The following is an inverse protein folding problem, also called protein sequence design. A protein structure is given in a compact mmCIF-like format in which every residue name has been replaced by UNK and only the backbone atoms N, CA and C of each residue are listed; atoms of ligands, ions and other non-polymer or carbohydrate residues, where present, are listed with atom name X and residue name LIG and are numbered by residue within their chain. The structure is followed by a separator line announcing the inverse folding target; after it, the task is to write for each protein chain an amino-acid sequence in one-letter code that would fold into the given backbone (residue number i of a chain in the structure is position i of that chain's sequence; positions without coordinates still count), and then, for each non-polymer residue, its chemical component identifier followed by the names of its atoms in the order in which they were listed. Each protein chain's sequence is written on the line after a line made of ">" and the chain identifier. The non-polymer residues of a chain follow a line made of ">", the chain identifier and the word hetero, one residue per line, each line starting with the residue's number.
data_IF_969390458764
#
_entry.id   IF_969390458764
#
_cell.length_a   1.000
_cell.length_b   1.000
_cell.length_c   1.000
_cell.angle_alpha   90.00
_cell.angle_beta   90.00
_cell.angle_gamma   90.00
#
_symmetry.space_group_name_H-M   'P 1'
#
loop_
_entity.id
_entity.type
_entity.pdbx_description
1 polymer ?
#
# COMPACT_ATOMS: atom_id res chain seq x y z
N UNK A 1 -1.16 4.73 -11.00
CA UNK A 1 -1.00 5.99 -10.25
C UNK A 1 -2.21 6.71 -10.08
N UNK A 2 -2.79 6.62 -9.29
CA UNK A 2 -4.03 7.84 -8.67
C UNK A 2 -4.07 9.41 -9.48
N UNK A 3 -4.75 9.40 -10.42
CA UNK A 3 -4.92 10.73 -11.04
C UNK A 3 -4.68 11.69 -9.69
N UNK A 4 -5.15 11.50 -8.67
CA UNK A 4 -5.12 12.50 -7.26
C UNK A 4 -4.03 13.06 -7.00
N UNK A 5 -3.04 11.47 -6.92
CA UNK A 5 -1.57 11.68 -6.34
C UNK A 5 -0.49 12.33 -7.55
N UNK A 6 -1.21 12.34 -9.10
CA UNK A 6 -0.72 13.18 -10.00
C UNK A 6 -0.50 14.35 -9.78
N UNK A 7 -1.87 14.87 -9.51
CA UNK A 7 -2.53 16.40 -9.66
C UNK A 7 -1.87 17.38 -8.07
N UNK A 8 -1.58 16.41 -7.21
CA UNK A 8 -1.01 16.84 -5.73
C UNK A 8 0.08 16.92 -5.86
N UNK A 9 0.86 16.07 -6.57
CA UNK A 9 2.34 16.34 -6.78
C UNK A 9 2.70 17.58 -7.64
N UNK A 10 1.96 17.80 -8.99
CA UNK A 10 2.09 19.27 -9.43
C UNK A 10 1.37 20.40 -9.28
N UNK A 11 0.25 20.49 -8.97
CA UNK A 11 0.03 21.42 -7.67
C UNK A 11 0.78 21.97 -7.13
N UNK A 12 1.10 20.75 -5.96
CA UNK A 12 2.40 21.51 -4.68
C UNK A 12 3.83 21.72 -5.47
N UNK A 13 4.42 21.14 -6.53
CA UNK A 13 5.30 21.83 -6.81
C UNK A 13 5.26 23.21 -7.40
N UNK A 14 4.13 23.38 -8.09
CA UNK A 14 4.06 24.69 -8.93
C UNK A 14 3.44 25.93 -7.87
N UNK A 15 3.23 25.49 -6.73
CA UNK A 15 3.39 26.81 -6.07
C UNK A 15 3.84 26.71 -5.02
N UNK A 16 5.20 25.72 -4.83
CA UNK A 16 6.22 26.24 -4.24
C UNK A 16 7.14 26.60 -5.29
N UNK A 17 7.35 26.61 -6.30
CA UNK A 17 8.22 27.73 -7.82
C UNK A 17 7.31 29.12 -7.90
N UNK A 18 6.43 28.80 -7.97
CA UNK A 18 5.75 30.43 -7.67
C UNK A 18 5.89 31.29 -6.51
N UNK A 19 6.07 30.56 -5.12
CA UNK A 19 6.31 31.55 -4.16
C UNK A 19 7.89 31.75 -3.99
N UNK A 20 8.56 30.54 -4.32
CA UNK A 20 10.14 31.18 -4.63
C UNK A 20 10.03 32.17 -5.69
N UNK A 21 9.72 32.54 -6.93
CA UNK A 21 9.89 33.39 -8.01
C UNK A 21 9.06 34.64 -7.30
N UNK A 22 8.31 35.00 -6.23
CA UNK A 22 7.51 36.23 -5.70
C UNK A 22 8.60 36.45 -4.68
N UNK A 23 9.65 35.62 -4.05
CA UNK A 23 10.89 36.01 -3.44
C UNK A 23 12.00 36.27 -3.12
N UNK A 24 12.22 36.27 -4.78
CA UNK A 24 13.58 37.31 -5.55
C UNK A 24 14.57 36.34 -6.02
N UNK A 25 15.31 35.90 -5.91
CA UNK A 25 16.48 35.15 -7.09
C UNK A 25 16.71 33.71 -6.49
N UNK A 26 16.19 32.98 -7.23
CA UNK A 26 15.64 31.16 -7.25
C UNK A 26 17.10 30.71 -6.86
N UNK A 27 18.35 31.36 -7.51
CA UNK A 27 19.60 30.57 -7.08
C UNK A 27 20.09 30.66 -5.79
N UNK A 28 19.11 31.31 -4.35
CA UNK A 28 19.50 31.86 -3.32
C UNK A 28 18.96 30.68 -2.84
N UNK A 29 18.39 29.42 -2.82
CA UNK A 29 17.00 28.30 -2.93
C UNK A 29 17.99 27.31 -2.84
N UNK A 30 19.06 26.60 -3.57
CA UNK A 30 19.75 26.00 -4.48
C UNK A 30 21.25 26.00 -3.84
N UNK A 31 21.38 25.73 -2.66
CA UNK A 31 22.94 25.83 -1.97
C UNK A 31 23.17 24.43 -1.53
N UNK A 32 24.55 24.10 -2.34
CA UNK A 32 25.50 22.80 -2.27
C UNK A 32 25.31 22.35 -1.19
N UNK A 33 25.60 23.04 0.13
CA UNK A 33 26.26 22.75 1.75
C UNK A 33 24.75 22.07 2.10
N UNK A 34 23.48 22.94 1.76
CA UNK A 34 22.25 22.69 2.14
C UNK A 34 21.74 21.37 1.98
N UNK A 35 21.75 21.22 0.77
CA UNK A 35 21.82 19.89 0.27
C UNK A 35 22.43 18.56 0.99
N UNK A 36 23.35 18.89 1.01
CA UNK A 36 24.75 18.06 1.80
C UNK A 36 24.24 17.73 2.60
N UNK A 37 23.95 18.75 4.08
CA UNK A 37 23.46 18.49 5.31
C UNK A 37 22.15 17.78 5.35
N UNK A 38 21.17 18.06 4.46
CA UNK A 38 19.69 17.30 4.69
C UNK A 38 19.61 16.14 4.06
N UNK A 39 20.35 16.04 2.74
CA UNK A 39 20.78 14.44 2.63
C UNK A 39 21.18 13.65 3.39
N UNK A 40 22.30 13.93 4.04
CA UNK A 40 23.49 13.56 4.67
C UNK A 40 22.75 13.43 5.90
N UNK A 41 22.28 14.28 6.54
CA UNK A 41 21.49 14.44 7.71
C UNK A 41 20.83 13.40 7.97
N UNK A 42 19.47 12.94 6.85
CA UNK A 42 18.69 12.39 7.25
C UNK A 42 18.80 10.74 6.80
N UNK A 43 19.50 10.90 5.34
CA UNK A 43 20.18 9.24 5.56
C UNK A 43 20.76 8.91 6.32
N UNK A 44 21.73 8.99 7.31
CA UNK A 44 22.26 9.13 8.45
C UNK A 44 21.10 8.65 9.67
N UNK A 45 20.37 10.00 10.19
CA UNK A 45 19.33 9.26 11.23
C UNK A 45 18.23 8.30 10.75
N UNK A 46 18.39 7.69 9.64
CA UNK A 46 17.59 6.44 8.80
C UNK A 46 18.29 5.34 9.66
N UNK A 47 19.48 5.36 9.29
CA UNK A 47 20.20 4.09 9.35
C UNK A 47 20.21 4.02 10.80
N UNK A 48 20.29 4.99 11.66
CA UNK A 48 20.44 5.12 13.14
C UNK A 48 19.18 3.91 13.91
N UNK A 49 18.28 4.62 13.02
CA UNK A 49 16.55 4.11 13.58
C UNK A 49 16.29 2.77 12.91
N UNK A 50 16.62 2.47 12.04
CA UNK A 50 16.13 1.34 11.11
C UNK A 50 17.53 0.61 10.47
N UNK A 51 17.38 -0.98 11.06
CA UNK A 51 17.81 -1.99 10.22
C UNK A 51 17.78 -1.80 8.78
N UNK A 52 18.79 -2.36 7.92
CA UNK A 52 19.00 -2.17 6.46
C UNK A 52 18.17 -2.73 5.72
N UNK A 53 17.65 -4.01 6.34
CA UNK A 53 16.20 -4.69 6.05
C UNK A 53 15.51 -4.05 5.41
N UNK A 54 14.76 -3.14 6.73
CA UNK A 54 14.02 -2.54 6.20
C UNK A 54 13.45 -1.64 5.43
N UNK A 55 14.93 -0.57 5.19
CA UNK A 55 15.59 0.45 4.44
C UNK A 55 15.50 -0.11 3.20
N UNK A 56 15.32 -1.10 2.58
CA UNK A 56 15.04 -1.71 1.49
C UNK A 56 13.79 -2.14 0.89
N UNK A 57 12.67 -2.56 1.92
CA UNK A 57 11.50 -2.61 1.78
C UNK A 57 10.38 -1.30 1.89
N UNK A 58 10.97 -0.02 2.10
CA UNK A 58 10.72 1.28 2.00
C UNK A 58 10.72 1.88 0.30
N UNK A 59 11.91 1.28 -0.27
CA UNK A 59 11.71 1.68 -1.88
C UNK A 59 10.78 0.61 -2.50
N UNK A 60 10.57 -0.46 -1.96
CA UNK A 60 9.43 -1.37 -2.63
C UNK A 60 7.64 -0.55 -2.79
N UNK A 61 7.77 -0.35 -1.22
CA UNK A 61 6.44 -0.02 -0.77
C UNK A 61 6.63 1.21 -1.46
N UNK A 62 7.12 2.17 -1.36
CA UNK A 62 6.87 3.41 -1.98
C UNK A 62 7.11 3.38 -3.77
N UNK A 63 7.39 2.60 -4.50
CA UNK A 63 7.09 2.32 -6.07
C UNK A 63 5.34 1.70 -5.95
N UNK A 64 5.00 1.03 -4.81
CA UNK A 64 3.55 0.05 -5.13
C UNK A 64 2.92 1.52 -4.92
N UNK A 65 3.20 2.10 -4.19
CA UNK A 65 2.24 3.49 -3.54
C UNK A 65 2.40 4.11 -4.92
N UNK A 66 3.59 4.31 -5.74
CA UNK A 66 3.38 5.33 -7.32
C UNK A 66 2.01 4.67 -8.04
N UNK A 67 2.43 3.43 -7.98
CA UNK A 67 1.89 2.16 -8.73
C UNK A 67 0.78 1.71 -8.33
N UNK A 68 0.36 2.02 -7.54
CA UNK A 68 -1.51 1.29 -6.82
C UNK A 68 -1.92 2.29 -7.38
N UNK A 69 -2.79 1.28 -8.44
CA UNK A 69 -4.13 1.39 -9.12
C UNK A 69 -5.08 1.20 -8.87
N UNK A 70 -6.33 1.95 -8.71
CA UNK A 70 -7.56 1.63 -7.81
C UNK A 70 -7.80 0.51 -8.19
N UNK A 71 -7.72 -0.23 -6.57
CA UNK A 71 -8.56 -2.19 -6.86
C UNK A 71 -9.58 -1.85 -7.13
N UNK A 72 -10.38 -2.14 -8.33
CA UNK A 72 -11.62 -2.89 -9.21
C UNK A 72 -12.31 -3.82 -7.46
N UNK A 73 -13.45 -3.03 -6.79
CA UNK A 73 -13.78 -4.26 -5.69
C UNK A 73 -15.10 -4.78 -6.19
N UNK A 74 -15.35 -4.28 -7.68
CA UNK A 74 -16.58 -5.09 -8.15
C UNK A 74 -16.23 -6.36 -8.56
N UNK A 75 -15.13 -7.54 -9.08
CA UNK A 75 -14.87 -8.17 -9.42
C UNK A 75 -14.92 -9.34 -8.18
N UNK A 76 -14.36 -8.89 -6.68
CA UNK A 76 -14.70 -9.18 -5.62
C UNK A 76 -16.04 -9.56 -4.61
N UNK A 77 -16.91 -8.43 -5.25
CA UNK A 77 -18.33 -8.79 -4.70
C UNK A 77 -18.90 -9.91 -5.57
N UNK A 78 -18.93 -10.06 -6.23
CA UNK A 78 -19.52 -11.31 -6.52
C UNK A 78 -18.84 -12.77 -6.64
N UNK A 79 -17.58 -13.12 -6.05
CA UNK A 79 -16.83 -13.91 -5.33
C UNK A 79 -17.29 -13.63 -4.04
N UNK A 80 -17.43 -13.48 -3.54
CA UNK A 80 -17.69 -13.07 -1.92
C UNK A 80 -19.49 -13.58 -1.85
N UNK A 81 -20.08 -13.10 -2.77
CA UNK A 81 -21.88 -14.01 -2.64
C UNK A 81 -21.79 -15.43 -2.81
N UNK A 82 -20.70 -15.57 -4.20
CA UNK A 82 -20.79 -16.99 -4.53
C UNK A 82 -20.47 -18.08 -3.75
N UNK A 83 -19.37 -17.62 -2.83
CA UNK A 83 -18.99 -18.57 -1.35
C UNK A 83 -19.53 -17.73 -0.59
N UNK A 84 -20.51 -16.73 -0.06
CA UNK A 84 -21.36 -16.81 1.08
C UNK A 84 -22.12 -17.82 0.91
N UNK A 85 -23.13 -18.02 -1.06
CA UNK A 85 -24.64 -19.01 -1.50
C UNK A 85 -23.75 -20.56 -1.20
N UNK A 86 -22.88 -20.17 -1.21
CA UNK A 86 -22.42 -22.30 -1.56
C UNK A 86 -22.56 -22.16 0.52
N UNK A 87 -21.47 -21.80 0.73
CA UNK A 87 -21.80 -22.31 2.21
C UNK A 87 -23.01 -22.27 3.37
N UNK A 88 -23.97 -21.63 2.85
CA UNK A 88 -25.46 -21.51 3.16
C UNK A 88 -26.06 -22.43 2.32
N UNK A 89 -26.13 -23.07 1.44
CA UNK A 89 -26.76 -24.01 0.87
C UNK A 89 -25.96 -25.38 1.54
N UNK A 90 -24.62 -25.58 0.40
CA UNK A 90 -24.37 -27.15 0.28
C UNK A 90 -23.20 -27.39 1.80
N UNK A 91 -23.19 -26.26 2.85
CA UNK A 91 -22.03 -26.17 4.14
C UNK A 91 -20.98 -26.28 3.77
N UNK A 92 -20.11 -26.28 5.03
CA UNK A 92 -18.53 -26.79 4.81
C UNK A 92 -17.76 -27.20 4.04
N UNK A 93 -18.57 -28.64 3.46
CA UNK A 93 -17.48 -29.06 3.14
C UNK A 93 -17.63 -29.36 1.38
N UNK A 94 -18.68 -28.79 1.10
CA UNK A 94 -18.60 -27.88 -0.25
C UNK A 94 -17.76 -26.84 -0.51
N UNK A 95 -17.30 -25.86 0.69
CA UNK A 95 -16.54 -25.08 0.48
C UNK A 95 -15.55 -25.56 0.01
N UNK A 96 -15.08 -26.79 0.80
CA UNK A 96 -13.25 -27.15 0.72
C UNK A 96 -13.24 -27.54 -0.41
N UNK A 97 -13.84 -27.83 -1.03
CA UNK A 97 -13.42 -28.48 -2.76
C UNK A 97 -13.20 -27.26 -3.33
N UNK A 98 -14.16 -25.75 -3.02
CA UNK A 98 -13.60 -24.98 -3.69
C UNK A 98 -12.85 -23.77 -3.67
N UNK A 99 -11.89 -24.03 -2.15
CA UNK A 99 -11.09 -23.14 -2.33
C UNK A 99 -9.52 -23.52 -2.47
N UNK A 100 -9.07 -24.46 -3.37
CA UNK A 100 -8.18 -24.49 -4.68
C UNK A 100 -8.14 -23.56 -5.95
N UNK A 101 -9.73 -23.51 -5.88
CA UNK A 101 -9.67 -22.40 -7.12
C UNK A 101 -9.57 -21.51 -7.23
N UNK A 102 -9.82 -20.29 -5.57
CA UNK A 102 -9.49 -18.54 -5.38
C UNK A 102 -8.16 -18.69 -5.76
N UNK A 103 -7.51 -17.61 -6.02
CA UNK A 103 -6.53 -16.87 -6.49
C UNK A 103 -5.72 -15.83 -5.22
N UNK A 104 -6.96 -15.16 -4.87
CA UNK A 104 -5.96 -14.75 -3.66
C UNK A 104 -5.94 -15.32 -2.58
N UNK A 105 -4.38 -15.50 -2.26
CA UNK A 105 -4.01 -16.52 -0.84
C UNK A 105 -4.09 -15.55 0.30
N UNK A 106 -5.01 -14.18 0.36
CA UNK A 106 -5.48 -13.81 1.50
C UNK A 106 -7.07 -14.46 2.22
N UNK A 107 -7.76 -14.62 0.78
CA UNK A 107 -9.30 -15.09 1.17
C UNK A 107 -9.42 -16.41 1.02
N UNK A 108 -8.18 -16.98 0.54
CA UNK A 108 -7.90 -18.63 0.93
C UNK A 108 -7.88 -18.81 2.04
N UNK A 109 -6.76 -18.39 2.73
CA UNK A 109 -6.24 -18.50 4.42
C UNK A 109 -7.44 -18.02 5.16
N UNK A 110 -7.84 -16.79 4.76
CA UNK A 110 -9.25 -16.76 5.80
C UNK A 110 -10.50 -17.43 5.62
N UNK A 111 -10.80 -17.97 4.41
CA UNK A 111 -11.77 -19.21 4.50
C UNK A 111 -10.95 -20.36 5.51
N UNK A 112 -10.02 -20.83 4.51
CA UNK A 112 -9.00 -22.47 5.74
C UNK A 112 -9.43 -22.20 6.95
N UNK A 113 -9.14 -20.42 7.55
CA UNK A 113 -9.20 -20.66 8.63
C UNK A 113 -10.29 -20.62 9.96
N UNK A 114 -11.62 -20.25 8.84
CA UNK A 114 -13.15 -20.31 9.04
C UNK A 114 -13.46 -22.00 9.33
N UNK A 115 -12.93 -22.21 8.49
CA UNK A 115 -13.08 -24.06 8.34
C UNK A 115 -12.29 -24.96 9.44
N UNK A 116 -11.34 -24.10 10.01
CA UNK A 116 -10.80 -24.45 10.95
C UNK A 116 -11.64 -24.52 12.53
N UNK A 117 -12.49 -23.62 12.45
CA UNK A 117 -13.40 -23.65 13.45
C UNK A 117 -12.59 -22.47 14.35
N UNK A 118 -11.39 -21.60 14.29
CA UNK A 118 -10.65 -20.80 14.64
C UNK A 118 -11.48 -19.30 15.12
N UNK A 119 -11.55 -19.02 16.57
CA UNK A 119 -12.14 -17.97 17.21
C UNK A 119 -12.18 -16.55 16.52
N UNK A 120 -13.10 -16.23 15.61
CA UNK A 120 -13.23 -15.02 14.55
C UNK A 120 -12.30 -13.98 15.10
N UNK A 121 -11.95 -13.79 16.33
CA UNK A 121 -10.83 -12.83 16.87
C UNK A 121 -9.73 -13.59 16.09
N UNK A 122 -9.22 -14.20 16.25
CA UNK A 122 -8.13 -14.93 15.90
C UNK A 122 -7.93 -14.43 14.24
N UNK A 123 -8.75 -14.41 13.79
CA UNK A 123 -8.68 -14.18 11.97
C UNK A 123 -8.89 -12.92 11.27
N UNK A 124 -8.67 -11.98 12.70
CA UNK A 124 -8.73 -10.69 12.02
C UNK A 124 -7.74 -9.96 12.42
N UNK A 125 -6.39 -10.72 13.16
CA UNK A 125 -4.98 -10.93 13.18
C UNK A 125 -4.48 -10.63 12.42
N UNK A 126 -4.82 -11.15 10.81
CA UNK A 126 -3.71 -11.40 9.55
C UNK A 126 -4.56 -10.28 8.69
#
# INVERSE_FOLDING_TARGET
>A
MDLTTVIGIVAGSILIVVSMAGGGNLGAFVDIPSIMVTLGGTISAILITYPIEKIKGVMTVAKKMLNAGNLDVTPWYSVVQEIATIARRDGLLALEERIPGIEDEFLKRGLQMALDGTRWYAARSC
#
